data_IF_467953532914
#
_entry.id   IF_467953532914
#
_cell.length_a   1.000
_cell.length_b   1.000
_cell.length_c   1.000
_cell.angle_alpha   90.00
_cell.angle_beta   90.00
_cell.angle_gamma   90.00
#
_symmetry.space_group_name_H-M   'P 1'
#
loop_
_entity.id
_entity.type
_entity.pdbx_description
1 polymer ?
#
# COMPACT_ATOMS: atom_id res chain seq x y z
N UNK A 1 3.98 -18.54 2.78
CA UNK A 1 3.30 -17.18 2.24
C UNK A 1 3.59 -16.63 3.78
N UNK A 2 3.74 -15.15 3.31
CA UNK A 2 4.08 -14.15 5.18
C UNK A 2 2.74 -14.46 5.77
N UNK A 3 3.00 -14.61 7.38
CA UNK A 3 2.07 -14.54 8.77
C UNK A 3 0.68 -13.35 7.52
N UNK A 4 1.53 -12.20 7.12
CA UNK A 4 0.68 -11.03 7.05
C UNK A 4 -0.15 -10.86 6.04
N UNK A 5 0.12 -11.77 5.15
CA UNK A 5 -0.42 -11.92 3.50
C UNK A 5 -1.85 -12.67 3.85
N UNK A 6 -1.40 -14.07 4.47
CA UNK A 6 -3.10 -14.96 4.85
C UNK A 6 -3.77 -13.68 5.58
N UNK A 7 -3.02 -13.29 6.70
CA UNK A 7 -4.49 -12.45 7.92
C UNK A 7 -5.49 -11.42 6.72
N UNK A 8 -4.22 -10.99 5.70
CA UNK A 8 -5.31 -9.93 4.79
C UNK A 8 -5.93 -10.34 3.94
N UNK A 9 -5.24 -11.13 3.39
CA UNK A 9 -6.44 -12.27 2.44
C UNK A 9 -7.77 -12.40 2.94
N UNK A 10 -7.73 -12.87 4.37
CA UNK A 10 -8.76 -13.77 5.48
C UNK A 10 -9.83 -12.57 5.84
N UNK A 11 -9.39 -11.49 5.60
CA UNK A 11 -10.54 -9.93 5.70
C UNK A 11 -10.74 -9.56 4.44
N UNK A 12 -10.12 -9.86 3.42
CA UNK A 12 -10.53 -9.31 1.79
C UNK A 12 -11.46 -10.39 1.43
N UNK A 13 -11.20 -11.27 1.89
CA UNK A 13 -12.08 -12.61 1.67
C UNK A 13 -13.83 -12.32 2.44
N UNK A 14 -13.77 -11.39 3.60
CA UNK A 14 -15.27 -11.25 3.75
C UNK A 14 -15.69 -10.09 3.58
N UNK A 15 -15.02 -9.34 2.30
CA UNK A 15 -15.62 -7.87 1.83
C UNK A 15 -15.50 -7.58 0.66
N UNK A 16 -14.39 -8.26 0.09
CA UNK A 16 -14.31 -8.52 -1.23
C UNK A 16 -13.55 -9.69 -1.97
N UNK A 17 -14.61 -10.64 -1.64
CA UNK A 17 -13.84 -12.16 -2.48
C UNK A 17 -13.28 -12.27 -3.22
N UNK A 18 -13.85 -11.95 -4.49
CA UNK A 18 -13.37 -11.75 -5.96
C UNK A 18 -11.64 -11.21 -5.75
N UNK A 19 -11.22 -10.25 -5.47
CA UNK A 19 -10.02 -9.72 -5.13
C UNK A 19 -9.18 -10.29 -4.18
N UNK A 20 -9.70 -10.99 -3.32
CA UNK A 20 -9.13 -12.37 -2.71
C UNK A 20 -8.42 -13.08 -3.51
N UNK A 21 -9.50 -13.75 -3.84
CA UNK A 21 -9.24 -15.07 -5.11
C UNK A 21 -7.95 -14.70 -6.01
N UNK A 22 -8.15 -13.50 -6.31
CA UNK A 22 -7.05 -13.32 -7.56
C UNK A 22 -6.03 -12.91 -6.47
N UNK A 23 -6.17 -12.22 -5.19
CA UNK A 23 -4.64 -12.10 -5.25
C UNK A 23 -3.71 -13.36 -4.57
N UNK A 24 -4.79 -14.49 -3.96
CA UNK A 24 -4.12 -15.56 -4.13
C UNK A 24 -3.57 -16.39 -5.09
N UNK A 25 -4.68 -16.33 -5.73
CA UNK A 25 -3.77 -17.33 -7.11
C UNK A 25 -2.62 -15.97 -7.96
N UNK A 26 -2.52 -14.65 -7.30
CA UNK A 26 -1.48 -14.25 -8.21
C UNK A 26 0.19 -14.75 -7.55
N UNK A 27 0.64 -15.49 -8.17
CA UNK A 27 1.92 -15.75 -8.44
C UNK A 27 3.04 -14.91 -8.43
N UNK A 28 4.14 -14.42 -7.97
CA UNK A 28 4.83 -13.40 -8.57
C UNK A 28 5.75 -13.33 -9.68
N UNK A 29 5.53 -12.10 -10.59
CA UNK A 29 5.93 -12.32 -12.09
C UNK A 29 7.06 -11.50 -12.36
N UNK A 30 7.82 -11.41 -11.35
CA UNK A 30 9.31 -10.58 -10.65
C UNK A 30 9.19 -9.34 -11.29
N UNK A 31 8.19 -8.98 -11.57
CA UNK A 31 8.20 -7.69 -11.89
C UNK A 31 8.00 -6.29 -10.51
N UNK A 32 8.24 -7.02 -9.19
CA UNK A 32 8.07 -6.19 -8.02
C UNK A 32 9.13 -6.51 -7.22
N UNK A 33 10.72 -5.78 -7.21
CA UNK A 33 11.67 -6.09 -6.45
C UNK A 33 11.11 -5.32 -4.61
N UNK A 34 11.26 -6.21 -4.12
CA UNK A 34 11.45 -5.56 -2.39
C UNK A 34 12.87 -5.26 -2.57
N UNK A 35 13.19 -3.89 -1.70
CA UNK A 35 14.69 -3.67 -1.30
C UNK A 35 14.29 -3.47 -0.01
N UNK A 36 15.29 -2.55 0.46
CA UNK A 36 15.56 -2.05 2.14
C UNK A 36 16.13 -0.44 1.65
N UNK A 37 15.53 0.43 2.34
CA UNK A 37 15.47 2.10 2.26
C UNK A 37 16.64 2.37 3.24
N UNK A 38 17.73 2.83 3.37
CA UNK A 38 18.53 3.58 4.18
C UNK A 38 18.02 3.56 5.74
N UNK A 39 16.92 3.77 5.93
CA UNK A 39 16.67 3.50 6.72
C UNK A 39 16.39 1.99 7.77
N UNK A 40 16.02 1.13 6.62
CA UNK A 40 15.72 -0.45 7.06
C UNK A 40 14.32 -0.76 6.43
N UNK A 41 13.41 0.58 6.68
CA UNK A 41 11.69 -0.03 5.83
C UNK A 41 11.94 -0.72 4.85
N UNK A 42 10.99 -1.35 3.87
CA UNK A 42 11.04 -1.70 2.80
C UNK A 42 10.83 -0.92 2.23
N UNK A 43 11.21 -0.64 1.14
CA UNK A 43 10.76 -0.06 -0.62
C UNK A 43 10.87 -1.20 -1.60
N UNK A 44 10.42 -0.94 -2.65
CA UNK A 44 10.02 -1.26 -3.84
C UNK A 44 10.12 -0.61 -5.20
N UNK A 45 10.85 -1.21 -6.36
CA UNK A 45 10.78 -0.93 -7.74
C UNK A 45 10.15 -1.70 -8.37
N UNK A 46 9.66 -0.77 -9.52
CA UNK A 46 9.13 -1.91 -10.40
C UNK A 46 10.11 -2.11 -11.78
N UNK A 47 10.19 -3.39 -12.08
CA UNK A 47 10.99 -3.74 -12.95
C UNK A 47 10.74 -3.52 -14.26
N UNK A 48 11.18 -2.60 -15.10
CA UNK A 48 10.56 -2.78 -16.43
C UNK A 48 10.94 -3.61 -17.57
N UNK A 49 10.36 -3.35 -18.85
CA UNK A 49 10.70 -4.68 -19.68
C UNK A 49 11.80 -4.59 -20.38
N UNK A 50 12.68 -3.23 -20.18
CA UNK A 50 13.71 -2.79 -21.09
C UNK A 50 15.46 -3.21 -20.08
N UNK A 51 14.69 -3.70 -18.78
CA UNK A 51 15.56 -3.28 -18.10
C UNK A 51 15.85 -2.25 -17.56
N UNK A 52 15.39 -1.41 -17.50
CA UNK A 52 15.48 -0.51 -16.30
C UNK A 52 14.13 -0.43 -15.01
N UNK A 53 14.38 0.09 -14.02
CA UNK A 53 13.84 0.15 -12.74
C UNK A 53 12.71 1.52 -12.42
N UNK A 54 11.67 1.28 -12.27
CA UNK A 54 11.00 2.29 -11.58
C UNK A 54 10.75 2.44 -10.04
N UNK A 55 11.47 2.72 -9.00
CA UNK A 55 11.27 2.94 -7.76
C UNK A 55 9.48 3.58 -6.98
N UNK A 56 8.99 2.80 -6.61
CA UNK A 56 7.91 3.11 -6.20
C UNK A 56 8.04 4.09 -4.88
N UNK A 57 9.31 4.04 -3.77
CA UNK A 57 9.22 5.30 -2.90
C UNK A 57 10.93 5.21 -2.91
N UNK A 58 11.19 6.63 -1.70
CA UNK A 58 12.11 7.07 -1.72
C UNK A 58 12.91 5.70 -0.71
N UNK A 59 14.00 5.30 -1.66
CA UNK A 59 15.13 4.44 -1.03
C UNK A 59 15.92 5.19 -0.27
N UNK A 60 15.82 6.49 0.36
CA UNK A 60 16.17 6.71 1.60
C UNK A 60 15.55 6.50 2.69
N UNK A 61 14.36 6.95 3.14
CA UNK A 61 12.96 7.38 4.11
C UNK A 61 12.16 7.37 3.26
N UNK A 62 11.22 6.08 3.08
CA UNK A 62 9.77 6.18 2.52
C UNK A 62 8.54 6.74 2.94
N UNK A 63 8.97 6.50 4.88
CA UNK A 63 7.99 7.09 5.96
C UNK A 63 8.04 8.49 5.52
N UNK A 64 8.79 9.04 5.74
CA UNK A 64 9.36 10.78 5.92
C UNK A 64 8.63 11.14 4.70
N UNK A 65 9.46 10.46 3.25
CA UNK A 65 8.70 10.84 2.49
C UNK A 65 7.40 10.83 2.06
N UNK A 66 6.20 9.90 2.89
CA UNK A 66 5.19 9.94 2.43
C UNK A 66 4.00 11.00 3.75
N UNK A 67 5.01 11.44 5.13
CA UNK A 67 4.50 11.80 5.94
C UNK A 67 4.28 13.55 5.89
N UNK A 68 5.24 14.40 5.13
CA UNK A 68 6.07 14.91 4.20
C UNK A 68 4.62 15.42 3.59
N UNK A 69 4.52 14.40 2.67
CA UNK A 69 3.35 14.29 1.38
C UNK A 69 1.83 14.54 2.09
N UNK A 70 1.64 14.07 3.30
CA UNK A 70 0.46 13.65 3.80
C UNK A 70 0.10 15.69 4.53
N UNK A 71 1.41 15.76 5.09
CA UNK A 71 1.52 17.07 5.89
C UNK A 71 1.25 18.55 4.69
N UNK A 72 1.07 18.62 3.36
CA UNK A 72 1.22 19.05 2.66
C UNK A 72 -0.25 19.18 2.10
N UNK A 73 -0.76 18.13 2.45
CA UNK A 73 -2.87 18.38 2.06
C UNK A 73 -3.08 18.82 3.03
N UNK A 74 -4.30 20.01 2.73
CA UNK A 74 -5.03 20.61 3.72
C UNK A 74 -6.76 19.70 3.79
N UNK A 75 -6.93 18.94 4.50
CA UNK A 75 -8.49 18.46 4.35
C UNK A 75 -9.35 18.92 5.62
N UNK A 76 -10.50 19.01 5.07
CA UNK A 76 -11.55 19.23 6.20
C UNK A 76 -12.53 18.41 6.54
N UNK A 77 -13.22 18.68 7.75
CA UNK A 77 -13.56 17.91 8.32
C UNK A 77 -14.54 16.52 7.36
N UNK A 78 -14.80 15.76 7.70
CA UNK A 78 -15.17 14.65 6.70
C UNK A 78 -15.19 14.45 5.55
N UNK A 79 -13.97 14.30 4.76
CA UNK A 79 -13.84 14.77 3.32
C UNK A 79 -13.35 13.19 3.19
N UNK A 80 -13.53 12.84 2.03
CA UNK A 80 -13.18 11.38 1.09
C UNK A 80 -12.40 11.75 0.46
N UNK A 81 -10.84 10.77 0.80
CA UNK A 81 -9.81 11.14 -0.63
C UNK A 81 -9.90 9.32 -0.99
N UNK A 82 -9.32 9.84 -2.16
CA UNK A 82 -9.13 8.90 -3.09
C UNK A 82 -7.53 8.75 -3.48
N UNK A 83 -6.79 7.68 -3.17
CA UNK A 83 -5.59 7.23 -3.59
C UNK A 83 -5.47 6.54 -4.74
N UNK A 84 -4.08 6.87 -5.70
CA UNK A 84 -3.77 6.56 -6.75
C UNK A 84 -2.28 6.03 -6.93
N UNK A 85 -2.15 4.97 -6.93
CA UNK A 85 -0.73 4.35 -6.31
C UNK A 85 -0.15 4.59 -4.91
N UNK A 86 -0.93 3.83 -4.24
CA UNK A 86 0.08 3.41 -2.63
C UNK A 86 1.08 3.03 -2.42
N UNK A 87 1.52 1.90 -3.67
CA UNK A 87 2.61 1.31 -3.67
C UNK A 87 2.48 0.27 -2.13
N UNK A 88 3.55 0.21 -1.70
CA UNK A 88 3.42 -0.64 0.02
C UNK A 88 2.83 0.22 0.31
N UNK A 89 2.11 0.90 0.61
CA UNK A 89 1.24 1.29 1.69
C UNK A 89 1.51 3.09 2.15
N UNK A 90 2.61 3.56 2.15
CA UNK A 90 3.37 4.43 2.98
C UNK A 90 2.08 5.57 2.88
N UNK A 91 1.38 6.26 1.79
CA UNK A 91 0.35 7.42 1.67
C UNK A 91 -0.71 7.02 2.48
N UNK A 92 -1.25 5.79 2.23
CA UNK A 92 -2.33 5.29 3.51
C UNK A 92 -1.65 5.47 5.30
N UNK A 93 -1.14 5.07 5.98
CA UNK A 93 -0.06 4.91 6.92
C UNK A 93 0.01 6.92 7.65
N UNK A 94 0.20 7.41 6.50
CA UNK A 94 0.79 8.82 6.86
C UNK A 94 -1.14 9.62 6.85
N UNK A 95 -1.66 9.54 5.68
CA UNK A 95 -2.84 10.41 6.13
C UNK A 95 -3.24 9.39 7.01
N UNK A 96 -3.90 8.32 7.96
CA UNK A 96 -4.12 8.27 9.25
C UNK A 96 -3.78 8.49 9.85
N UNK A 97 -2.35 9.20 9.94
CA UNK A 97 -1.57 9.79 11.14
C UNK A 97 -1.70 11.11 11.23
N UNK A 98 -1.57 12.04 9.77
CA UNK A 98 -1.75 13.19 9.88
C UNK A 98 -3.57 13.67 10.00
N UNK A 99 -4.25 13.19 9.28
CA UNK A 99 -5.42 13.64 9.13
C UNK A 99 -6.70 12.51 9.22
N UNK A 100 -6.16 11.59 10.26
CA UNK A 100 -7.25 10.50 10.66
C UNK A 100 -8.65 11.35 11.81
N UNK A 101 -8.50 11.79 11.54
CA UNK A 101 -9.80 12.75 12.92
C UNK A 101 -10.98 13.68 11.51
N UNK A 102 -10.21 13.97 10.59
CA UNK A 102 -11.20 14.21 9.26
C UNK A 102 -11.75 13.67 7.89
N UNK A 103 -10.76 12.51 7.84
CA UNK A 103 -11.17 11.70 7.09
C UNK A 103 -12.86 11.15 7.50
N UNK A 104 -13.59 11.28 6.12
CA UNK A 104 -14.94 10.20 6.26
C UNK A 104 -14.82 9.28 5.55
N UNK A 105 -13.56 8.84 4.81
CA UNK A 105 -13.23 7.55 4.25
C UNK A 105 -12.07 7.68 3.01
N UNK A 106 -11.71 6.86 2.80
CA UNK A 106 -10.83 6.19 1.42
C UNK A 106 -10.76 5.30 0.33
N UNK A 107 -9.94 5.98 -0.68
CA UNK A 107 -10.75 4.74 -1.93
C UNK A 107 -9.24 4.59 -2.20
N UNK A 108 -9.00 3.26 -2.41
CA UNK A 108 -7.34 3.15 -2.65
C UNK A 108 -7.34 2.02 -4.15
N UNK A 109 -7.00 2.82 -5.34
CA UNK A 109 -6.63 2.19 -6.34
C UNK A 109 -5.09 1.76 -6.56
N UNK A 110 -4.90 0.60 -6.38
CA UNK A 110 -3.19 0.41 -7.04
C UNK A 110 -3.67 -0.63 -8.39
N UNK A 111 -2.66 -0.10 -9.67
CA UNK A 111 -3.10 -0.71 -10.74
C UNK A 111 -2.53 -2.08 -10.66
N UNK A 112 -1.41 -2.36 -10.09
CA UNK A 112 -0.83 -3.89 -10.21
C UNK A 112 -1.25 -4.48 -9.01
N UNK A 113 -1.46 -5.48 -9.78
CA UNK A 113 -1.83 -7.07 -8.55
C UNK A 113 -0.79 -7.09 -7.93
N UNK A 114 0.49 -7.40 -8.16
CA UNK A 114 1.83 -7.43 -7.64
C UNK A 114 2.24 -6.85 -6.50
N UNK A 115 1.96 -5.25 -7.11
CA UNK A 115 2.00 -4.36 -6.04
C UNK A 115 1.32 -4.47 -4.85
N UNK A 116 -0.19 -4.77 -5.07
CA UNK A 116 -0.50 -4.77 -4.07
C UNK A 116 -0.76 -5.76 -3.09
N UNK A 117 -0.22 -6.95 -3.71
CA UNK A 117 0.13 -8.19 -3.02
C UNK A 117 1.46 -8.21 -2.25
N UNK A 118 2.38 -7.40 -2.41
CA UNK A 118 3.37 -7.00 -2.09
C UNK A 118 3.04 -6.13 -0.92
N UNK A 119 2.47 -5.37 -0.56
CA UNK A 119 1.58 -4.36 0.40
C UNK A 119 1.14 -5.26 0.95
N UNK A 120 0.28 -6.38 1.19
CA UNK A 120 -0.25 -7.14 1.71
C UNK A 120 0.49 -8.22 2.86
N UNK A 121 1.53 -8.45 2.00
CA UNK A 121 2.76 -9.60 2.35
C UNK A 121 3.67 -8.80 3.26
N UNK A 122 3.58 -7.83 3.26
CA UNK A 122 4.48 -6.67 4.12
C UNK A 122 4.10 -6.18 6.17
N UNK A 123 2.82 -6.23 5.87
CA UNK A 123 2.35 -5.82 7.05
C UNK A 123 0.62 -5.81 7.33
N UNK A 124 0.24 -6.01 8.44
CA UNK A 124 -1.00 -5.77 9.20
C UNK A 124 -1.76 -4.93 8.38
N UNK A 125 -3.16 -5.18 7.86
CA UNK A 125 -3.92 -3.86 6.83
C UNK A 125 -5.49 -4.52 7.57
N UNK A 126 -5.63 -5.45 8.01
CA UNK A 126 -7.24 -5.73 8.63
C UNK A 126 -7.61 -4.48 9.39
N UNK A 127 -6.85 -3.83 9.88
CA UNK A 127 -7.53 -2.43 10.18
C UNK A 127 -8.14 -1.53 9.56
N UNK A 128 -7.67 -1.58 8.55
CA UNK A 128 -7.95 -0.83 7.33
C UNK A 128 -9.03 -1.56 6.32
N UNK A 129 -9.21 -2.96 6.08
CA UNK A 129 -9.65 -3.71 5.11
C UNK A 129 -11.06 -4.08 6.11
N UNK A 130 -11.02 -4.13 7.28
CA UNK A 130 -12.44 -4.04 8.21
C UNK A 130 -13.24 -2.91 8.23
N UNK A 131 -12.63 -1.40 8.32
CA UNK A 131 -13.12 -0.03 8.14
C UNK A 131 -14.58 -0.58 6.94
N UNK A 132 -16.21 0.08 7.61
CA UNK A 132 -17.03 -0.32 6.89
C UNK A 132 -16.99 0.56 5.30
#
# INVERSE_FOLDING_TARGET
MSDYLEKNLESLQKRFPVLAQRLAETESDGTVRIESASTGDPTAAYLLPNGGEKRLHSSRDPKREAHRWAESIALKQNETVALFGPGLGYPIEALGQVHGDKLGGMWIFEGSIHVFRAMLSLKDWTWLIDQP
#
